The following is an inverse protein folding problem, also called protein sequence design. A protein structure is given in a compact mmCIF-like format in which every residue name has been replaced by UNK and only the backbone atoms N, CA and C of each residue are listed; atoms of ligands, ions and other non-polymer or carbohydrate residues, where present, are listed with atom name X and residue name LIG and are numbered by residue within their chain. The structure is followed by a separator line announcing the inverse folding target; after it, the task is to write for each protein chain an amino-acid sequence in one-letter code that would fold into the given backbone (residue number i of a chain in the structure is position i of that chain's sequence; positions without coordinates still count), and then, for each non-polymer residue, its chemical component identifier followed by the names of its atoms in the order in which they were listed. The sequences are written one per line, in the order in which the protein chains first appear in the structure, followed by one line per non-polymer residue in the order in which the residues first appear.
data_IF_838234484656
#
_entry.id   IF_838234484656
#
_cell.length_a   1.000
_cell.length_b   1.000
_cell.length_c   1.000
_cell.angle_alpha   90.00
_cell.angle_beta   90.00
_cell.angle_gamma   90.00
#
_symmetry.space_group_name_H-M   'P 1'
#
loop_
_entity.id
_entity.type
_entity.pdbx_description
1 polymer ?
#
# COMPACT_ATOMS: atom_id res chain seq x y z
N UNK A 1 7.94 1.20 8.26
CA UNK A 1 6.96 1.43 8.80
C UNK A 1 6.90 1.11 10.39
N UNK A 2 8.08 0.47 11.55
CA UNK A 2 8.03 0.43 12.32
C UNK A 2 8.85 1.42 13.20
N UNK A 3 10.13 2.06 12.53
CA UNK A 3 10.73 3.30 12.93
C UNK A 3 9.67 4.37 13.24
N UNK A 4 8.46 4.51 12.48
CA UNK A 4 7.83 5.60 12.47
C UNK A 4 6.63 5.74 13.74
N UNK A 5 6.46 4.28 14.24
CA UNK A 5 5.06 3.91 15.37
C UNK A 5 5.67 4.72 16.58
N UNK A 6 4.48 5.31 17.16
CA UNK A 6 5.31 5.46 18.75
C UNK A 6 5.91 4.51 19.07
N UNK A 7 6.07 4.38 20.56
CA UNK A 7 6.70 3.69 21.37
C UNK A 7 5.64 3.04 21.94
N UNK A 8 5.64 1.10 21.91
CA UNK A 8 5.05 0.25 22.79
C UNK A 8 4.82 0.59 23.88
N UNK A 9 4.01 0.46 25.12
CA UNK A 9 2.74 0.20 24.28
C UNK A 9 2.21 1.17 23.51
N UNK A 10 1.34 0.91 22.86
CA UNK A 10 0.43 1.98 22.04
C UNK A 10 -0.39 0.95 20.89
N UNK A 11 -1.98 1.96 20.83
CA UNK A 11 -2.84 1.51 19.56
C UNK A 11 -2.42 1.59 18.30
N UNK A 12 -2.67 0.76 17.57
CA UNK A 12 -2.43 0.70 15.93
C UNK A 12 -3.13 0.07 15.25
N UNK A 13 -4.26 0.88 14.52
CA UNK A 13 -4.48 0.28 13.35
C UNK A 13 -3.95 -0.13 11.87
N UNK A 14 -4.31 -1.51 12.10
CA UNK A 14 -3.70 -1.48 10.57
C UNK A 14 -4.72 -1.68 9.56
N UNK A 15 -5.04 -0.80 8.52
CA UNK A 15 -6.02 -0.45 7.29
C UNK A 15 -5.50 -1.68 6.31
N UNK A 16 -6.68 -2.45 5.79
CA UNK A 16 -5.89 -2.94 4.97
C UNK A 16 -5.33 -4.71 5.10
N UNK A 17 -6.17 -4.88 6.39
CA UNK A 17 -5.13 -5.95 6.67
C UNK A 17 -5.06 -7.05 5.97
N UNK A 18 -5.78 -7.67 5.19
CA UNK A 18 -6.42 -8.28 4.32
C UNK A 18 -6.66 -10.21 4.96
N UNK A 19 -6.93 -11.55 4.33
CA UNK A 19 -7.21 -12.44 5.14
C UNK A 19 -6.03 -12.91 6.20
N UNK A 20 -4.75 -12.73 5.85
CA UNK A 20 -4.09 -13.08 6.36
C UNK A 20 -3.71 -12.50 7.81
N UNK A 21 -4.16 -10.97 7.83
CA UNK A 21 -4.21 -10.67 8.73
C UNK A 21 -2.94 -9.06 9.01
N UNK A 22 -2.04 -9.21 8.47
CA UNK A 22 -1.14 -8.00 7.48
C UNK A 22 -0.52 -7.95 8.98
N UNK A 23 -0.01 -6.98 9.60
CA UNK A 23 0.76 -6.59 10.23
C UNK A 23 0.33 -6.98 12.00
N UNK A 24 -0.89 -7.14 12.11
CA UNK A 24 -1.25 -7.57 13.37
C UNK A 24 -0.64 -8.74 14.70
N UNK A 25 -0.16 -9.67 13.74
CA UNK A 25 0.59 -10.82 14.57
C UNK A 25 2.25 -9.95 14.81
N UNK A 26 2.57 -9.20 13.68
CA UNK A 26 3.82 -8.55 14.37
C UNK A 26 4.00 -7.23 15.00
N UNK A 27 3.20 -6.70 14.95
CA UNK A 27 2.81 -5.78 16.03
C UNK A 27 2.35 -6.30 17.11
N UNK A 28 1.40 -7.12 17.37
CA UNK A 28 1.15 -7.53 18.49
C UNK A 28 2.49 -8.00 19.32
N UNK A 29 3.11 -9.15 18.45
CA UNK A 29 4.61 -9.51 19.22
C UNK A 29 5.79 -8.21 19.38
N UNK A 30 5.24 -7.50 19.40
CA UNK A 30 5.95 -5.93 19.18
C UNK A 30 5.49 -5.52 20.80
N UNK A 31 4.68 -5.78 21.44
CA UNK A 31 3.99 -5.08 21.94
C UNK A 31 3.09 -3.92 22.09
N UNK A 32 2.67 -4.14 20.56
CA UNK A 32 0.90 -3.02 20.56
C UNK A 32 0.12 -3.53 20.86
N UNK A 33 -0.92 -2.55 20.56
CA UNK A 33 -2.33 -2.83 21.14
C UNK A 33 -2.73 -2.90 19.62
N UNK A 34 -2.88 -3.90 18.44
CA UNK A 34 -2.91 -4.01 16.97
C UNK A 34 -4.21 -4.29 16.77
N UNK A 35 -5.54 -3.74 16.21
CA UNK A 35 -6.40 -4.37 14.92
C UNK A 35 -6.46 -3.83 13.96
N UNK A 36 -6.72 -4.93 13.43
CA UNK A 36 -7.00 -4.78 12.10
C UNK A 36 -8.22 -4.72 11.18
N UNK A 37 -8.12 -4.25 10.20
CA UNK A 37 -9.23 -3.85 9.62
C UNK A 37 -9.94 -4.08 7.75
N UNK A 38 -10.34 -5.09 7.62
CA UNK A 38 -10.32 -4.92 6.27
C UNK A 38 -11.73 -6.36 5.91
N UNK A 39 -12.26 -6.13 4.79
CA UNK A 39 -13.64 -6.30 4.45
C UNK A 39 -13.30 -8.15 4.56
N UNK A 40 -12.04 -8.56 4.51
CA UNK A 40 -11.39 -9.83 4.32
C UNK A 40 -11.07 -10.47 6.04
N UNK A 41 -10.95 -9.65 6.89
CA UNK A 41 -10.02 -9.82 7.69
C UNK A 41 -10.15 -10.96 8.41
N UNK A 42 -9.40 -11.70 9.00
CA UNK A 42 -9.65 -13.11 9.89
C UNK A 42 -10.91 -12.76 10.97
N UNK A 43 -10.83 -14.31 11.33
CA UNK A 43 -11.52 -14.30 12.61
C UNK A 43 -10.82 -13.98 13.84
N UNK A 44 -11.20 -13.39 14.26
CA UNK A 44 -10.35 -12.54 16.26
C UNK A 44 -10.73 -11.48 16.66
N UNK A 45 -10.46 -11.46 18.18
CA UNK A 45 -10.88 -10.17 18.99
C UNK A 45 -10.22 -8.69 18.74
N UNK A 46 -8.79 -9.34 17.72
CA UNK A 46 -8.04 -8.29 17.38
C UNK A 46 -8.13 -8.08 15.31
N UNK A 47 -9.84 -7.94 15.19
CA UNK A 47 -9.66 -7.77 13.47
C UNK A 47 -11.33 -7.41 13.57
N UNK A 48 -11.73 -6.48 12.55
CA UNK A 48 -12.94 -5.90 12.05
C UNK A 48 -12.85 -6.48 10.30
N UNK A 49 -14.13 -7.33 10.36
CA UNK A 49 -14.66 -6.95 9.01
C UNK A 49 -15.51 -5.69 8.46
N UNK A 50 -14.81 -5.55 7.60
CA UNK A 50 -15.65 -3.94 7.49
C UNK A 50 -14.96 -3.54 6.91
N UNK A 51 -15.48 -2.46 5.66
CA UNK A 51 -15.43 -1.50 4.84
C UNK A 51 -14.33 -0.50 5.89
N UNK A 52 -13.58 0.22 5.70
CA UNK A 52 -12.89 1.03 6.54
C UNK A 52 -13.77 2.76 6.37
N UNK A 53 -14.52 2.82 5.58
CA UNK A 53 -15.76 3.87 5.80
C UNK A 53 -16.79 3.62 7.32
N UNK A 54 -16.80 2.27 7.53
CA UNK A 54 -17.83 1.88 8.09
C UNK A 54 -17.34 1.70 9.61
N UNK A 55 -16.16 1.31 9.19
CA UNK A 55 -15.34 0.38 10.69
C UNK A 55 -15.83 1.13 12.10
N UNK A 56 -15.54 0.61 13.10
CA UNK A 56 -15.78 1.71 13.90
C UNK A 56 -14.66 1.94 15.06
N UNK A 57 -14.15 3.21 14.90
CA UNK A 57 -12.73 3.84 15.07
C UNK A 57 -13.26 4.06 16.89
N UNK A 58 -11.60 3.93 17.76
CA UNK A 58 -11.38 4.82 18.42
C UNK A 58 -11.65 6.23 18.52
N UNK A 59 -11.95 7.11 19.64
CA UNK A 59 -11.99 8.44 19.41
C UNK A 59 -10.59 8.76 19.61
N UNK A 60 -9.58 8.20 19.70
CA UNK A 60 -8.05 8.45 19.15
C UNK A 60 -7.43 7.63 18.80
N UNK A 61 -6.60 8.03 17.66
CA UNK A 61 -5.61 7.31 16.85
C UNK A 61 -4.24 7.11 17.43
N UNK A 62 -3.37 6.36 18.19
CA UNK A 62 -1.99 6.94 18.20
C UNK A 62 -0.92 6.55 17.27
N UNK A 63 -1.68 5.26 16.27
CA UNK A 63 -1.07 5.33 15.02
C UNK A 63 -1.63 4.47 13.77
N UNK A 64 -2.10 4.80 12.64
CA UNK A 64 -2.69 4.26 11.53
C UNK A 64 -1.34 3.36 10.54
N UNK A 65 -1.35 2.50 9.97
CA UNK A 65 -0.77 1.71 9.08
C UNK A 65 -1.96 1.62 7.97
N UNK A 66 -1.04 1.78 6.82
CA UNK A 66 -2.24 1.31 5.85
C UNK A 66 -1.36 0.90 4.38
N UNK A 67 -1.03 -0.31 4.28
CA UNK A 67 -0.03 -1.32 3.24
C UNK A 67 -0.92 -1.17 2.40
N UNK A 68 -0.67 -1.30 1.11
CA UNK A 68 -1.25 -1.41 -0.49
C UNK A 68 -2.88 -1.68 -0.52
N UNK A 69 -3.44 -0.57 0.26
CA UNK A 69 -4.83 -0.47 0.09
C UNK A 69 -5.92 0.64 0.08
N UNK A 70 -4.87 1.92 0.66
CA UNK A 70 -5.71 3.55 0.29
C UNK A 70 -6.38 3.56 -1.23
N UNK A 71 -5.40 3.09 -2.24
CA UNK A 71 -5.73 2.65 -3.70
C UNK A 71 -6.88 1.83 -3.92
N UNK A 72 -7.39 0.95 -2.79
CA UNK A 72 -8.51 0.41 -3.41
C UNK A 72 -9.64 0.69 -2.40
N UNK A 73 -9.86 1.75 -1.75
CA UNK A 73 -11.14 2.03 -0.60
C UNK A 73 -11.91 2.74 -1.77
N UNK A 74 -13.05 2.77 -1.86
CA UNK A 74 -14.82 3.70 -2.54
C UNK A 74 -14.08 5.49 -2.32
N UNK A 75 -13.66 5.77 -1.27
CA UNK A 75 -13.53 7.52 -1.07
C UNK A 75 -12.71 7.30 -0.23
N UNK A 76 -10.70 7.49 -0.74
CA UNK A 76 -10.10 8.06 -0.31
C UNK A 76 -9.90 9.31 0.70
N UNK A 77 -10.96 10.33 0.09
CA UNK A 77 -10.86 11.28 0.95
C UNK A 77 -11.47 11.57 2.25
N UNK A 78 -12.96 10.53 1.90
CA UNK A 78 -13.54 10.67 3.05
C UNK A 78 -12.81 9.69 3.81
N UNK A 79 -11.88 8.51 4.16
CA UNK A 79 -11.01 7.54 4.66
C UNK A 79 -9.92 8.43 5.07
N UNK A 80 -9.55 9.16 4.32
CA UNK A 80 -8.38 10.35 4.73
C UNK A 80 -9.25 10.84 6.32
N UNK A 81 -10.09 11.45 6.11
CA UNK A 81 -10.75 12.72 6.75
C UNK A 81 -11.15 11.80 7.92
N UNK A 82 -11.72 10.94 8.21
CA UNK A 82 -12.14 10.24 9.28
C UNK A 82 -10.39 9.37 10.11
N UNK A 83 -9.60 9.36 9.45
CA UNK A 83 -8.32 9.11 9.93
C UNK A 83 -8.09 10.47 10.94
N UNK A 84 -7.59 11.54 9.69
CA UNK A 84 -7.19 12.94 10.39
C UNK A 84 -8.12 13.28 11.58
N UNK A 85 -9.26 13.05 11.75
CA UNK A 85 -9.95 13.75 12.70
C UNK A 85 -9.92 12.89 14.08
N UNK A 86 -9.32 12.05 14.04
CA UNK A 86 -9.41 11.09 15.13
C UNK A 86 -7.64 10.51 15.89
N UNK A 87 -6.87 11.38 14.95
CA UNK A 87 -5.50 10.97 15.18
C UNK A 87 -4.90 11.98 16.38
N UNK A 88 -4.57 11.60 17.20
CA UNK A 88 -4.28 12.03 18.66
C UNK A 88 -2.80 13.01 18.42
N UNK A 89 -2.68 14.05 19.10
CA UNK A 89 -1.69 14.95 19.33
C UNK A 89 0.06 13.64 19.17
N UNK A 90 0.52 13.92 18.12
CA UNK A 90 1.19 13.23 18.09
C UNK A 90 1.81 11.67 17.51
N UNK A 91 -0.21 11.65 16.84
CA UNK A 91 0.24 10.31 16.11
C UNK A 91 0.26 10.01 14.97
N UNK A 92 0.40 8.78 14.35
CA UNK A 92 1.22 9.31 12.58
C UNK A 92 -0.17 8.57 12.10
N UNK A 93 0.32 8.63 10.97
CA UNK A 93 -0.26 7.88 9.98
C UNK A 93 0.57 7.60 9.12
N UNK A 94 0.96 6.33 8.59
CA UNK A 94 2.19 5.88 7.83
C UNK A 94 1.23 4.90 6.92
N UNK A 95 1.80 5.14 5.53
CA UNK A 95 1.18 4.88 4.34
C UNK A 95 2.38 3.86 3.50
N UNK A 96 2.22 2.93 2.85
CA UNK A 96 3.05 2.27 1.90
C UNK A 96 1.92 1.89 0.95
N UNK A 97 2.40 2.36 -0.82
CA UNK A 97 1.43 2.59 -1.37
C UNK A 97 1.98 2.17 -2.83
N UNK A 98 1.31 1.63 -3.85
CA UNK A 98 1.63 1.15 -5.00
C UNK A 98 0.91 2.65 -5.87
N UNK A 99 2.14 3.24 -6.52
CA UNK A 99 1.69 4.07 -7.21
C UNK A 99 2.27 3.35 -8.69
N UNK A 100 0.75 2.99 -9.06
CA UNK A 100 0.45 1.95 -10.71
C UNK A 100 0.42 2.30 -11.47
N UNK A 101 0.41 4.07 -11.91
CA UNK A 101 0.77 4.94 -13.16
C UNK A 101 2.09 5.19 -13.15
N UNK A 102 3.31 4.68 -12.51
CA UNK A 102 4.55 4.94 -12.39
C UNK A 102 4.77 3.19 -13.61
N UNK A 103 4.04 2.12 -13.24
CA UNK A 103 4.56 1.08 -13.58
C UNK A 103 4.18 0.89 -15.25
N UNK A 104 5.15 1.96 -16.16
CA UNK A 104 5.07 2.24 -17.60
C UNK A 104 5.57 0.90 -18.10
N UNK A 105 5.98 1.04 -19.63
CA UNK A 105 6.46 0.05 -20.57
C UNK A 105 8.19 -0.51 -20.22
N UNK A 106 8.74 0.25 -19.94
CA UNK A 106 9.75 -0.42 -19.62
C UNK A 106 10.52 -0.43 -18.18
N UNK A 107 9.12 -0.25 -17.12
CA UNK A 107 9.22 -0.90 -15.84
C UNK A 107 8.45 -2.17 -15.70
N UNK A 108 7.63 -2.54 -16.81
CA UNK A 108 6.96 -3.98 -17.02
C UNK A 108 7.79 -4.56 -17.88
N UNK A 109 8.69 -4.27 -18.73
CA UNK A 109 9.34 -5.55 -19.34
C UNK A 109 10.38 -5.36 -18.79
N UNK A 110 10.87 -4.59 -17.44
CA UNK A 110 11.91 -5.56 -16.28
C UNK A 110 11.65 -5.94 -15.73
N UNK A 111 10.58 -6.05 -15.07
CA UNK A 111 10.23 -7.14 -14.14
C UNK A 111 9.31 -8.33 -14.17
N UNK A 112 9.28 -8.59 -15.84
CA UNK A 112 8.82 -9.41 -16.65
C UNK A 112 9.37 -10.37 -17.20
N UNK A 113 11.03 -9.54 -17.60
CA UNK A 113 11.68 -10.49 -18.05
C UNK A 113 12.34 -11.32 -16.98
N UNK A 114 12.37 -10.62 -15.60
CA UNK A 114 12.52 -11.34 -14.48
C UNK A 114 11.82 -12.61 -13.55
N UNK A 115 10.28 -12.73 -13.98
CA UNK A 115 9.59 -13.80 -13.70
C UNK A 115 9.94 -14.62 -13.34
N UNK A 116 9.83 -15.37 -12.33
CA UNK A 116 10.57 -16.84 -11.98
C UNK A 116 9.63 -18.24 -13.03
N UNK A 117 9.99 -19.35 -13.06
CA UNK A 117 9.05 -20.55 -14.37
C UNK A 117 7.85 -20.32 -13.54
N UNK A 118 6.67 -20.50 -14.02
CA UNK A 118 5.40 -20.27 -13.41
C UNK A 118 4.83 -20.86 -12.38
N UNK A 119 5.16 -19.75 -11.04
CA UNK A 119 4.26 -20.23 -9.51
C UNK A 119 2.67 -19.77 -10.05
N UNK A 120 2.45 -20.83 -10.33
CA UNK A 120 0.93 -21.23 -10.55
C UNK A 120 0.20 -19.58 -9.66
N UNK A 121 -0.25 -19.24 -10.54
CA UNK A 121 -0.94 -17.80 -9.42
C UNK A 121 -0.23 -16.46 -9.43
N UNK A 122 1.00 -15.94 -9.77
CA UNK A 122 1.76 -15.13 -9.31
C UNK A 122 0.99 -13.68 -10.20
N UNK A 123 1.00 -12.45 -9.64
CA UNK A 123 0.18 -11.40 -9.85
C UNK A 123 1.00 -10.81 -11.05
N UNK A 124 2.05 -10.57 -10.83
CA UNK A 124 3.04 -9.97 -12.08
C UNK A 124 2.71 -10.85 -13.43
N UNK A 125 2.39 -12.92 -13.29
CA UNK A 125 2.37 -13.82 -14.26
C UNK A 125 1.25 -13.09 -14.73
N UNK A 126 0.00 -13.02 -13.95
CA UNK A 126 -1.38 -13.23 -14.89
C UNK A 126 -1.56 -11.66 -15.21
N UNK A 127 -1.06 -10.31 -15.07
CA UNK A 127 -0.83 -9.32 -15.50
C UNK A 127 -0.11 -9.47 -17.03
N UNK A 128 0.92 -9.88 -16.85
CA UNK A 128 1.56 -10.40 -18.31
C UNK A 128 0.60 -11.26 -19.06
N UNK A 129 0.30 -12.09 -18.84
CA UNK A 129 -0.40 -13.11 -19.72
C UNK A 129 -2.19 -12.29 -20.22
N UNK A 130 -2.56 -11.18 -19.47
CA UNK A 130 -3.75 -10.89 -19.48
C UNK A 130 -3.51 -9.79 -20.74
N UNK A 131 -2.34 -8.91 -20.54
CA UNK A 131 -1.83 -7.92 -21.63
C UNK A 131 -0.95 -8.39 -22.81
N UNK A 132 -0.64 -10.09 -22.87
CA UNK A 132 -0.63 -10.29 -24.18
C UNK A 132 -1.76 -10.54 -25.11
N UNK A 133 -2.78 -11.51 -23.95
CA UNK A 133 -3.78 -11.71 -24.94
C UNK A 133 -4.50 -10.70 -25.28
N UNK A 134 -4.56 -9.33 -24.81
CA UNK A 134 -5.28 -8.13 -24.90
C UNK A 134 -4.78 -7.72 -26.50
N UNK A 135 -3.84 -7.28 -26.88
CA UNK A 135 -3.21 -7.01 -28.06
C UNK A 135 -3.38 -5.37 -28.03
N UNK A 136 -3.31 -5.04 -26.68
CA UNK A 136 -2.83 -3.36 -26.83
C UNK A 136 -1.60 -3.40 -26.28
N UNK A 137 -1.53 -1.92 -26.56
CA UNK A 137 -0.21 -1.24 -26.10
C UNK A 137 -0.57 -1.37 -23.82
N UNK A 138 0.93 -1.04 -23.59
CA UNK A 138 1.20 -1.34 -22.48
C UNK A 138 0.33 -0.63 -21.47
N UNK A 139 0.31 1.28 -21.80
CA UNK A 139 -0.16 2.19 -20.79
C UNK A 139 -1.79 2.22 -21.32
N UNK A 140 -2.34 1.32 -22.46
CA UNK A 140 -3.43 1.01 -22.73
C UNK A 140 -4.17 0.33 -21.61
N UNK A 141 -3.70 -1.08 -21.75
CA UNK A 141 -4.00 -1.98 -20.93
C UNK A 141 -3.88 -1.54 -19.67
N UNK A 142 -2.93 -0.85 -18.79
CA UNK A 142 -2.58 -0.78 -17.50
C UNK A 142 -3.83 0.41 -16.92
N UNK A 143 -4.14 0.90 -17.90
CA UNK A 143 -5.00 2.26 -17.32
C UNK A 143 -6.63 1.62 -17.43
N UNK A 144 -6.92 0.77 -18.47
CA UNK A 144 -8.51 0.09 -18.25
C UNK A 144 -8.62 -1.06 -17.17
N UNK A 145 -6.82 -1.67 -16.83
CA UNK A 145 -7.07 -2.36 -15.81
C UNK A 145 -8.10 -1.85 -15.18
N UNK A 146 -7.04 -0.60 -14.42
CA UNK A 146 -6.74 0.31 -12.46
C UNK A 146 -8.03 0.80 -13.01
N UNK A 147 -9.05 1.48 -14.37
CA UNK A 147 -10.38 1.66 -13.97
C UNK A 147 -11.35 0.59 -13.70
N UNK A 148 -11.27 -0.61 -14.44
CA UNK A 148 -12.16 -1.83 -14.03
C UNK A 148 -11.90 -2.03 -12.50
N UNK A 149 -10.50 -1.96 -12.05
CA UNK A 149 -10.18 -2.32 -10.65
C UNK A 149 -10.98 -1.37 -9.48
N UNK A 150 -11.29 -0.08 -10.13
CA UNK A 150 -11.75 1.26 -9.58
C UNK A 150 -10.40 1.92 -8.83
N UNK A 151 -8.84 1.24 -9.15
CA UNK A 151 -7.60 2.18 -8.43
C UNK A 151 -7.62 3.86 -8.01
N UNK A 152 -7.32 4.17 -7.27
CA UNK A 152 -6.67 5.57 -6.91
C UNK A 152 -5.40 5.29 -7.48
N UNK A 153 -5.38 6.63 -8.08
CA UNK A 153 -3.87 7.01 -8.66
C UNK A 153 -2.59 7.26 -7.42
N UNK A 154 -1.51 6.52 -7.57
CA UNK A 154 -0.91 6.89 -5.79
C UNK A 154 -0.04 8.34 -6.04
N UNK A 155 -0.01 9.10 -6.83
CA UNK A 155 -0.17 10.90 -6.92
C UNK A 155 -0.97 11.67 -6.08
N UNK A 156 -2.16 10.82 -6.47
CA UNK A 156 -3.61 11.63 -6.57
C UNK A 156 -3.54 11.38 -4.66
N UNK A 157 -3.27 10.22 -4.06
CA UNK A 157 -3.24 10.05 -2.30
C UNK A 157 -2.48 10.47 -2.33
N UNK A 158 -1.34 11.23 -2.58
CA UNK A 158 -0.36 11.64 -2.12
C UNK A 158 -1.10 13.24 -2.05
N UNK A 159 -1.54 13.70 -2.79
CA UNK A 159 -1.87 15.43 -2.82
C UNK A 159 -3.30 15.13 -1.69
N UNK A 160 -4.11 13.75 -1.57
CA UNK A 160 -4.92 14.16 -0.60
C UNK A 160 -4.17 14.05 1.42
N UNK A 161 -3.12 13.02 0.85
CA UNK A 161 -2.74 13.28 2.27
C UNK A 161 -1.97 14.51 2.60
N UNK A 162 -1.27 15.20 1.82
CA UNK A 162 -0.46 16.07 1.77
C UNK A 162 -1.25 17.90 2.28
N UNK A 163 -2.85 17.38 1.59
CA UNK A 163 -3.57 18.47 2.16
C UNK A 163 -4.58 18.46 3.60
N UNK A 164 -4.55 17.73 4.19
CA UNK A 164 -5.24 17.06 5.45
C UNK A 164 -3.97 16.65 6.32
N UNK A 165 -2.54 16.50 6.02
CA UNK A 165 -1.79 16.26 7.14
C UNK A 165 -0.44 17.32 6.73
N UNK A 166 0.59 16.85 7.63
CA UNK A 166 1.76 17.56 7.80
C UNK A 166 2.67 16.24 7.34
N UNK A 167 3.02 16.09 5.94
CA UNK A 167 3.94 15.35 5.89
C UNK A 167 5.49 15.46 6.44
N UNK A 168 5.49 14.30 6.60
CA UNK A 168 6.74 14.53 7.82
C UNK A 168 8.20 13.60 6.89
N UNK A 169 8.13 12.39 6.18
CA UNK A 169 8.28 11.46 5.37
C UNK A 169 7.70 10.96 4.03
N UNK A 170 8.29 11.46 3.21
CA UNK A 170 7.66 10.96 1.29
C UNK A 170 9.22 10.51 0.52
N UNK A 171 9.32 8.77 0.19
CA UNK A 171 10.11 8.41 -0.93
C UNK A 171 9.32 7.38 -1.52
N UNK A 172 9.98 7.72 -3.10
CA UNK A 172 9.60 6.59 -3.78
C UNK A 172 10.64 5.52 -3.92
N UNK A 173 10.47 4.06 -4.16
CA UNK A 173 11.71 3.33 -3.94
C UNK A 173 10.84 1.54 -4.71
N UNK A 174 11.88 0.50 -4.47
CA UNK A 174 11.37 -0.70 -4.89
C UNK A 174 10.18 -1.39 -4.21
N UNK A 175 9.50 -1.76 -5.53
CA UNK A 175 8.09 -2.66 -5.01
C UNK A 175 7.89 -4.13 -5.14
N UNK A 176 8.48 -4.65 -6.85
CA UNK A 176 8.17 -5.41 -7.47
C UNK A 176 9.34 -6.78 -6.89
N UNK A 177 10.60 -6.38 -6.53
CA UNK A 177 11.75 -7.56 -5.69
C UNK A 177 11.06 -8.62 -5.24
N UNK A 178 9.59 -8.34 -4.09
CA UNK A 178 9.35 -9.95 -3.60
C UNK A 178 8.87 -11.02 -4.63
N UNK A 179 8.43 -10.73 -5.81
CA UNK A 179 7.41 -11.45 -6.81
C UNK A 179 8.18 -11.96 -7.85
N UNK A 180 9.85 -11.18 -8.13
CA UNK A 180 10.76 -11.37 -9.15
C UNK A 180 12.09 -12.66 -8.72
N UNK A 181 12.21 -13.57 -9.75
CA UNK A 181 13.34 -14.48 -9.57
C UNK A 181 14.68 -13.71 -9.09
N UNK A 182 15.49 -14.04 -8.37
CA UNK A 182 16.94 -13.75 -7.84
C UNK A 182 16.94 -12.22 -8.08
N UNK A 183 15.88 -11.63 -7.64
CA UNK A 183 15.81 -9.99 -7.36
C UNK A 183 15.99 -9.68 -6.05
N UNK A 184 16.96 -8.63 -5.91
CA UNK A 184 16.87 -8.04 -4.09
C UNK A 184 15.95 -6.43 -4.51
N UNK A 185 15.68 -6.04 -3.33
CA UNK A 185 15.34 -4.83 -3.04
C UNK A 185 16.43 -3.78 -3.44
N UNK A 186 17.81 -4.05 -3.51
CA UNK A 186 19.23 -3.49 -3.95
C UNK A 186 18.85 -3.17 -5.41
N UNK A 187 18.20 -4.69 -6.15
CA UNK A 187 18.88 -4.61 -7.37
C UNK A 187 17.57 -4.00 -8.58
N UNK A 188 16.66 -3.92 -7.60
CA UNK A 188 15.48 -3.19 -8.37
C UNK A 188 15.97 -1.21 -7.94
N UNK A 189 15.98 -0.67 -6.43
CA UNK A 189 16.60 0.22 -6.39
C UNK A 189 17.75 0.75 -7.18
N UNK A 190 18.76 -0.36 -7.68
CA UNK A 190 19.95 0.16 -8.78
C UNK A 190 19.68 0.16 -10.00
N UNK A 191 18.07 -0.31 -10.24
CA UNK A 191 17.56 0.02 -11.75
C UNK A 191 16.68 1.60 -12.22
N UNK A 192 16.21 1.67 -10.60
CA UNK A 192 15.47 2.98 -10.54
C UNK A 192 16.25 3.95 -10.25
N UNK A 193 17.60 4.09 -9.66
CA UNK A 193 18.58 4.70 -9.68
C UNK A 193 19.66 5.49 -11.34
N UNK A 194 19.39 3.64 -12.06
CA UNK A 194 20.18 4.42 -13.29
C UNK A 194 18.89 4.82 -14.06
N UNK A 195 17.68 5.17 -13.72
CA UNK A 195 16.66 5.44 -14.66
C UNK A 195 16.41 4.41 -15.72
N UNK A 196 16.76 3.25 -15.51
CA UNK A 196 15.80 2.06 -16.45
C UNK A 196 14.26 1.31 -16.30
N UNK A 197 14.34 2.55 -14.75
CA UNK A 197 12.75 1.87 -14.35
C UNK A 197 12.30 3.04 -13.72
N UNK A 198 10.87 2.92 -13.31
CA UNK A 198 10.51 3.82 -12.62
C UNK A 198 10.24 3.65 -10.90
N UNK A 199 10.40 4.21 -10.07
CA UNK A 199 9.95 3.78 -8.99
C UNK A 199 8.19 3.53 -8.36
N UNK A 200 8.05 2.60 -8.03
CA UNK A 200 6.01 2.31 -7.92
C UNK A 200 5.63 2.28 -6.69
N UNK A 201 6.55 2.17 -5.33
CA UNK A 201 6.53 2.34 -4.03
C UNK A 201 6.64 3.29 -3.79
N UNK A 202 5.40 3.94 -2.80
CA UNK A 202 5.26 5.15 -1.90
C UNK A 202 5.57 4.75 -0.75
N UNK A 203 6.41 5.58 0.19
CA UNK A 203 6.69 5.35 1.56
C UNK A 203 6.09 6.60 1.81
N UNK A 204 4.99 7.26 2.81
CA UNK A 204 4.32 8.27 3.11
C UNK A 204 4.15 8.71 4.16
N UNK A 205 4.66 9.39 5.64
CA UNK A 205 4.60 9.38 6.99
C UNK A 205 3.95 10.94 6.91
N UNK A 206 2.74 10.73 7.89
CA UNK A 206 2.47 11.99 8.51
C UNK A 206 1.86 12.55 9.33
N UNK A 207 1.37 13.49 10.08
CA UNK A 207 0.96 13.55 11.68
C UNK A 207 -0.18 14.78 11.30
N UNK A 208 -0.96 15.07 12.46
CA UNK A 208 -2.08 16.12 12.41
C UNK A 208 -1.20 17.14 12.17
N UNK A 209 -1.91 18.20 11.89
CA UNK A 209 -1.26 19.66 11.69
C UNK A 209 -1.24 20.53 12.70
#
# INVERSE_FOLDING_TARGET
VRSWLPPAPAQVIDLGCGSEGGFVPSLSANGYDAIGIDPQAPAGAQYQRADFERASLPEQLEAVVASTSLHHVADPTHVIDRITARLAPGGRLVVVEWGWENFDEETADWCFARLGPDDEGGWLHHRRDEWLASGLQWPSYLRDWAEREHLHRGDELVRLLNERLQCEFLENGPYFFPDLADTTAADEQAAIDASVIKATRIDWVGAPR
#
